data_IF_321339376601
#
_entry.id   IF_321339376601
#
_cell.length_a   1.000
_cell.length_b   1.000
_cell.length_c   1.000
_cell.angle_alpha   90.00
_cell.angle_beta   90.00
_cell.angle_gamma   90.00
#
_symmetry.space_group_name_H-M   'P 1'
#
loop_
_entity.id
_entity.type
_entity.pdbx_description
1 polymer ?
#
# COMPACT_ATOMS: atom_id res chain seq x y z
N UNK A 1 -8.12 -67.57 -36.75
CA UNK A 1 -9.18 -66.85 -36.28
C UNK A 1 -8.62 -65.37 -35.05
N UNK A 2 -8.24 -64.53 -35.36
CA UNK A 2 -8.00 -63.05 -34.01
C UNK A 2 -7.59 -63.40 -32.83
N UNK A 3 -6.43 -63.48 -32.91
CA UNK A 3 -5.74 -62.06 -32.62
C UNK A 3 -6.33 -60.49 -31.93
N UNK A 4 -6.46 -60.87 -30.24
CA UNK A 4 -5.96 -59.38 -29.73
C UNK A 4 -6.20 -59.39 -28.02
N UNK A 5 -4.93 -59.65 -27.45
CA UNK A 5 -4.72 -59.63 -26.34
C UNK A 5 -4.77 -57.87 -26.10
N UNK A 6 -6.23 -57.00 -25.75
CA UNK A 6 -5.67 -55.81 -25.55
C UNK A 6 -5.11 -55.65 -24.29
N UNK A 7 -3.50 -55.24 -24.29
CA UNK A 7 -2.84 -54.95 -23.25
C UNK A 7 -3.39 -53.78 -22.43
N UNK A 8 -3.91 -53.61 -21.40
CA UNK A 8 -4.70 -52.35 -21.02
C UNK A 8 -3.33 -52.07 -20.68
N UNK A 9 -2.60 -51.12 -21.56
CA UNK A 9 -1.43 -50.24 -21.27
C UNK A 9 -2.06 -49.15 -19.96
N UNK A 10 -1.53 -49.57 -18.62
CA UNK A 10 -1.45 -48.25 -17.87
C UNK A 10 -0.60 -47.36 -18.21
N UNK A 11 -1.89 -45.96 -18.79
CA UNK A 11 -1.11 -44.97 -19.10
C UNK A 11 -0.21 -44.16 -17.16
N UNK A 12 0.19 -44.85 -16.84
CA UNK A 12 1.23 -44.24 -16.07
C UNK A 12 1.72 -42.74 -16.87
N UNK A 13 1.00 -41.93 -17.40
CA UNK A 13 1.25 -40.80 -17.43
C UNK A 13 1.49 -39.97 -15.65
N UNK A 14 2.96 -40.17 -15.47
CA UNK A 14 3.78 -39.79 -13.96
C UNK A 14 3.35 -38.64 -14.43
N UNK A 15 2.56 -37.89 -13.03
CA UNK A 15 2.26 -36.38 -12.84
C UNK A 15 3.66 -35.89 -11.81
N UNK A 16 4.56 -35.94 -12.82
CA UNK A 16 5.99 -35.17 -12.20
C UNK A 16 5.64 -33.62 -12.26
N UNK A 17 4.79 -33.26 -11.63
CA UNK A 17 4.76 -31.72 -10.99
C UNK A 17 4.73 -31.09 -9.88
N UNK A 18 4.45 -31.80 -8.43
CA UNK A 18 4.00 -31.61 -7.33
C UNK A 18 5.13 -31.33 -6.36
N UNK A 19 5.92 -32.81 -6.44
CA UNK A 19 7.04 -33.08 -5.46
C UNK A 19 8.06 -32.46 -5.80
N UNK A 20 8.56 -32.29 -7.07
CA UNK A 20 9.91 -31.29 -7.53
C UNK A 20 9.88 -29.98 -6.93
N UNK A 21 8.48 -29.44 -6.72
CA UNK A 21 8.17 -27.74 -6.73
C UNK A 21 8.69 -27.50 -5.04
N UNK A 22 7.59 -29.03 -4.68
CA UNK A 22 7.88 -28.88 -3.17
C UNK A 22 9.63 -28.57 -2.24
N UNK A 23 10.11 -29.61 -3.24
CA UNK A 23 11.81 -29.94 -2.88
C UNK A 23 12.80 -28.70 -3.23
N UNK A 24 12.04 -27.80 -4.28
CA UNK A 24 12.79 -26.81 -4.86
C UNK A 24 12.57 -25.90 -3.70
N UNK A 25 11.58 -25.65 -3.40
CA UNK A 25 10.93 -24.43 -2.40
C UNK A 25 11.52 -23.93 -1.06
N UNK A 26 12.27 -25.86 -0.78
CA UNK A 26 12.44 -25.48 0.84
C UNK A 26 14.14 -25.28 0.63
N UNK A 27 14.90 -25.20 -0.71
CA UNK A 27 15.82 -24.85 -0.88
C UNK A 27 16.30 -22.78 -0.76
N UNK A 28 15.18 -22.84 -1.34
CA UNK A 28 14.98 -20.97 -1.57
C UNK A 28 14.88 -20.13 -0.32
N UNK A 29 14.16 -21.08 0.98
CA UNK A 29 14.29 -20.13 1.97
C UNK A 29 15.03 -19.60 2.82
N UNK A 30 15.07 -18.18 2.86
CA UNK A 30 16.17 -17.72 3.81
C UNK A 30 16.35 -16.54 3.66
N UNK A 31 17.27 -15.36 4.24
CA UNK A 31 17.83 -14.28 4.21
C UNK A 31 18.18 -14.03 3.32
N UNK A 32 17.83 -13.00 2.13
CA UNK A 32 19.21 -12.17 0.75
C UNK A 32 19.33 -10.94 1.02
N UNK A 33 20.67 -11.05 1.09
CA UNK A 33 21.17 -9.46 1.50
C UNK A 33 21.49 -8.98 0.31
N UNK A 34 21.08 -7.99 -0.12
CA UNK A 34 21.71 -7.12 -1.26
C UNK A 34 22.92 -6.67 -1.31
N UNK A 35 23.44 -7.40 -2.78
CA UNK A 35 25.11 -7.28 -2.36
C UNK A 35 25.22 -5.56 -3.20
N UNK A 36 25.29 -4.98 -2.89
CA UNK A 36 25.53 -3.36 -3.14
C UNK A 36 26.53 -2.50 -1.86
N UNK A 37 27.27 -1.84 -3.05
CA UNK A 37 28.98 -1.34 -2.28
C UNK A 37 28.50 0.41 -2.07
N UNK A 38 26.95 0.55 -1.73
CA UNK A 38 26.64 2.03 -1.71
C UNK A 38 26.86 2.44 -0.05
N UNK A 39 27.84 3.05 0.16
CA UNK A 39 27.91 3.58 1.04
C UNK A 39 26.99 4.13 2.33
N UNK A 40 25.85 5.13 1.11
CA UNK A 40 24.85 5.78 1.53
C UNK A 40 23.39 4.77 1.35
N UNK A 41 23.29 3.18 1.26
CA UNK A 41 22.38 2.45 1.06
C UNK A 41 21.17 2.99 1.58
N UNK A 42 20.66 3.71 2.66
CA UNK A 42 19.02 4.04 3.03
C UNK A 42 19.36 5.49 2.35
N UNK A 43 19.90 6.25 1.78
CA UNK A 43 19.30 6.83 0.88
C UNK A 43 19.08 7.14 -0.46
N UNK A 44 19.96 5.82 -1.03
CA UNK A 44 19.23 5.27 -2.52
C UNK A 44 18.15 4.94 -2.90
N UNK A 45 18.08 5.29 -4.30
CA UNK A 45 16.57 4.72 -4.74
C UNK A 45 16.26 3.44 -4.35
N UNK A 46 17.44 2.31 -3.90
CA UNK A 46 16.69 1.22 -3.50
C UNK A 46 17.02 1.11 -2.00
N UNK A 47 16.54 1.46 -1.58
CA UNK A 47 17.27 1.20 0.39
C UNK A 47 17.01 0.23 1.12
N UNK A 48 16.64 -0.98 0.26
CA UNK A 48 17.13 -2.52 0.76
C UNK A 48 18.01 -2.71 1.78
N UNK A 49 17.72 -3.61 2.89
CA UNK A 49 19.00 -4.19 2.91
C UNK A 49 18.78 -6.38 2.63
N UNK A 50 18.13 -6.27 2.99
CA UNK A 50 17.30 -7.99 3.12
C UNK A 50 16.12 -8.24 2.86
N UNK A 51 16.12 -9.61 1.58
CA UNK A 51 14.58 -10.13 1.98
C UNK A 51 14.29 -11.87 2.45
N UNK A 52 13.77 -11.62 3.14
CA UNK A 52 13.47 -12.68 4.10
C UNK A 52 12.36 -14.21 3.35
N UNK A 53 12.83 -15.08 2.63
CA UNK A 53 12.11 -15.88 2.09
C UNK A 53 11.39 -17.01 3.33
N UNK A 54 10.39 -17.13 3.60
CA UNK A 54 9.88 -18.26 4.86
C UNK A 54 9.36 -18.90 4.61
N UNK A 55 9.25 -20.26 4.96
CA UNK A 55 9.11 -21.66 4.96
C UNK A 55 6.93 -21.77 4.35
N UNK A 56 6.81 -20.27 5.46
CA UNK A 56 4.92 -20.47 5.20
C UNK A 56 4.39 -19.97 3.89
N UNK A 57 5.23 -19.32 2.94
CA UNK A 57 5.24 -18.58 1.75
C UNK A 57 5.26 -17.15 1.98
N UNK A 58 5.51 -16.72 3.17
CA UNK A 58 5.40 -15.14 3.57
C UNK A 58 7.08 -14.90 3.00
N UNK A 59 6.83 -13.10 2.79
CA UNK A 59 8.69 -12.95 2.80
C UNK A 59 8.24 -11.63 3.49
N UNK A 60 9.69 -10.82 3.74
CA UNK A 60 9.74 -9.86 4.35
C UNK A 60 10.58 -8.97 3.75
N UNK A 61 10.69 -7.93 3.58
CA UNK A 61 11.74 -6.97 2.94
C UNK A 61 12.02 -5.87 3.53
N UNK A 62 13.02 -5.96 3.82
CA UNK A 62 13.75 -4.77 4.64
C UNK A 62 14.39 -3.87 4.40
N UNK A 63 14.40 -2.20 5.42
CA UNK A 63 15.02 -1.03 4.40
C UNK A 63 16.35 -0.92 5.20
N UNK A 64 17.57 -0.65 4.19
CA UNK A 64 18.87 -0.32 4.88
C UNK A 64 18.54 0.22 6.27
N UNK A 65 19.75 0.11 7.25
CA UNK A 65 19.78 0.40 8.37
C UNK A 65 20.06 1.94 8.24
N UNK A 66 20.04 3.05 9.05
CA UNK A 66 20.47 4.52 9.15
C UNK A 66 21.19 4.26 10.62
N UNK A 67 22.77 4.15 10.30
CA UNK A 67 23.74 4.12 11.22
C UNK A 67 24.73 5.36 11.20
N UNK A 68 23.88 6.43 11.00
CA UNK A 68 24.63 7.87 11.06
C UNK A 68 23.82 8.90 11.93
N UNK A 69 24.48 9.77 12.81
CA UNK A 69 23.36 10.87 13.32
C UNK A 69 23.57 12.48 12.65
N UNK A 70 22.13 13.12 12.55
CA UNK A 70 20.81 12.95 12.74
C UNK A 70 20.51 11.90 12.20
N UNK A 71 19.62 10.77 12.82
CA UNK A 71 18.77 9.64 12.48
C UNK A 71 17.84 10.27 12.02
N UNK A 72 17.31 10.04 10.44
CA UNK A 72 16.11 9.88 10.15
C UNK A 72 15.00 8.53 10.69
N UNK A 73 14.00 9.00 11.26
CA UNK A 73 12.96 8.09 10.89
C UNK A 73 12.95 7.36 10.46
N UNK A 74 12.63 6.20 9.86
CA UNK A 74 12.01 5.57 9.06
C UNK A 74 11.51 3.81 9.33
N UNK A 75 10.94 3.14 8.76
CA UNK A 75 10.32 2.03 8.99
C UNK A 75 11.09 0.64 8.52
N UNK A 76 11.68 -0.11 9.29
CA UNK A 76 12.76 -1.37 8.92
C UNK A 76 12.12 -1.75 7.75
N UNK A 77 10.47 -2.34 8.34
CA UNK A 77 9.86 -2.75 6.89
C UNK A 77 9.59 -2.22 5.93
N UNK A 78 9.76 -2.09 4.54
CA UNK A 78 9.83 -1.74 3.13
C UNK A 78 8.34 -2.73 2.93
N UNK A 79 8.34 -4.09 2.89
CA UNK A 79 7.73 -4.69 2.11
C UNK A 79 7.50 -6.18 2.68
N UNK A 80 6.02 -6.63 3.23
CA UNK A 80 5.35 -8.09 3.73
C UNK A 80 4.80 -8.93 2.88
N UNK A 81 4.58 -10.01 2.69
CA UNK A 81 3.69 -10.57 1.98
C UNK A 81 3.75 -12.28 1.63
N UNK A 82 3.20 -12.11 0.60
CA UNK A 82 3.13 -14.02 0.21
C UNK A 82 4.42 -14.07 -1.02
N UNK A 83 4.92 -14.96 -1.42
CA UNK A 83 5.75 -15.24 -2.48
C UNK A 83 5.36 -16.72 -3.17
N UNK A 84 5.59 -17.10 -4.53
CA UNK A 84 5.43 -18.50 -4.56
C UNK A 84 6.66 -18.56 -5.90
N UNK A 85 6.53 -19.70 -6.29
CA UNK A 85 7.56 -20.19 -7.68
C UNK A 85 6.78 -20.16 -9.00
N UNK A 86 6.56 -19.36 -9.77
CA UNK A 86 6.08 -19.38 -11.27
C UNK A 86 6.73 -20.79 -12.52
N UNK A 87 7.61 -20.80 -12.14
CA UNK A 87 8.94 -21.65 -12.87
C UNK A 87 10.04 -21.95 -12.22
N UNK A 88 10.79 -22.91 -12.74
CA UNK A 88 12.24 -23.37 -11.73
C UNK A 88 12.97 -22.50 -11.71
N UNK A 89 13.10 -21.19 -12.57
CA UNK A 89 14.30 -19.82 -12.01
C UNK A 89 13.50 -18.48 -12.21
N UNK A 90 12.09 -18.60 -11.47
CA UNK A 90 11.42 -17.20 -11.19
C UNK A 90 10.27 -17.71 -10.05
N UNK A 91 10.54 -16.74 -9.22
CA UNK A 91 9.84 -16.40 -7.83
C UNK A 91 8.77 -15.43 -8.27
N UNK A 92 7.93 -15.25 -7.76
CA UNK A 92 7.08 -14.17 -7.93
C UNK A 92 6.57 -13.64 -6.33
N UNK A 93 6.74 -12.20 -5.83
CA UNK A 93 6.10 -11.82 -4.78
C UNK A 93 4.68 -10.89 -4.89
N UNK A 94 3.81 -10.84 -3.61
CA UNK A 94 2.85 -10.01 -3.77
C UNK A 94 2.68 -9.28 -2.15
N UNK A 95 2.37 -8.50 -2.27
CA UNK A 95 2.51 -7.27 -0.82
C UNK A 95 1.21 -7.71 -0.34
N UNK A 96 1.26 -7.58 1.05
CA UNK A 96 -0.36 -7.67 1.77
C UNK A 96 -0.81 -6.65 1.42
N UNK A 97 -0.44 -5.21 1.16
CA UNK A 97 -0.86 -4.10 0.78
C UNK A 97 -2.02 -4.01 -0.34
N UNK A 98 -1.41 -5.14 -1.26
CA UNK A 98 -2.51 -5.32 -2.13
C UNK A 98 -3.73 -6.29 -1.81
N UNK A 99 -3.66 -6.95 -0.40
CA UNK A 99 -4.98 -7.88 0.35
C UNK A 99 -4.83 -6.73 1.06
N UNK A 100 -4.28 -6.24 1.77
CA UNK A 100 -5.01 -4.99 2.71
C UNK A 100 -5.82 -3.91 2.32
N UNK A 101 -5.48 -3.96 1.21
CA UNK A 101 -6.53 -2.43 0.99
C UNK A 101 -7.97 -2.56 1.39
N UNK A 102 -8.44 -3.19 1.79
CA UNK A 102 -9.53 -3.33 2.65
C UNK A 102 -9.43 -2.89 3.76
N UNK A 103 -8.57 -3.59 4.68
CA UNK A 103 -8.07 -2.88 6.34
C UNK A 103 -7.25 -1.49 6.41
N UNK A 104 -6.19 -1.46 5.72
CA UNK A 104 -5.45 -0.61 6.33
C UNK A 104 -6.21 1.03 5.52
N UNK A 105 -6.96 1.10 4.57
CA UNK A 105 -7.59 1.88 4.28
C UNK A 105 -8.97 2.20 5.17
N UNK A 106 -8.91 1.55 6.19
CA UNK A 106 -10.38 1.44 7.18
C UNK A 106 -10.25 2.98 7.57
N UNK A 107 -11.44 3.69 7.59
CA UNK A 107 -11.90 4.63 8.11
C UNK A 107 -12.93 4.79 8.78
N UNK A 108 -13.12 5.57 9.73
CA UNK A 108 -14.50 6.30 10.53
C UNK A 108 -15.06 7.17 10.03
N UNK A 109 -15.94 7.50 10.21
CA UNK A 109 -16.84 9.29 9.74
C UNK A 109 -17.63 9.41 10.59
N UNK A 110 -17.74 10.30 11.66
CA UNK A 110 -18.32 10.67 12.26
C UNK A 110 -19.14 11.88 12.19
N UNK A 111 -20.16 11.98 12.06
CA UNK A 111 -21.11 13.26 11.74
C UNK A 111 -21.81 13.77 12.61
N UNK A 112 -21.61 15.42 12.80
CA UNK A 112 -22.32 15.73 14.24
C UNK A 112 -22.65 16.87 13.34
N UNK A 113 -23.57 18.04 14.57
CA UNK A 113 -24.11 18.73 14.68
C UNK A 113 -23.80 20.10 15.33
N UNK A 114 -22.92 20.83 15.23
CA UNK A 114 -22.36 21.93 16.10
C UNK A 114 -21.69 23.13 15.55
N UNK A 115 -21.02 23.93 16.51
CA UNK A 115 -20.63 24.93 15.64
C UNK A 115 -21.73 25.85 14.81
N UNK A 116 -21.23 26.79 13.75
CA UNK A 116 -21.59 27.82 12.93
C UNK A 116 -22.15 26.79 11.87
N UNK A 117 -23.75 27.07 11.36
CA UNK A 117 -24.41 26.45 10.44
C UNK A 117 -24.30 26.93 9.29
N UNK A 118 -22.79 28.34 9.19
CA UNK A 118 -22.57 28.89 7.76
C UNK A 118 -21.86 28.07 7.21
N UNK A 119 -20.87 27.37 7.82
CA UNK A 119 -19.65 26.28 7.81
C UNK A 119 -19.32 24.88 7.85
N UNK A 120 -18.77 24.14 6.77
CA UNK A 120 -18.55 22.60 7.08
C UNK A 120 -17.46 22.64 8.09
N UNK A 121 -17.17 22.09 8.82
CA UNK A 121 -15.74 21.73 9.62
C UNK A 121 -15.74 20.49 9.05
N UNK A 122 -14.45 19.96 8.98
CA UNK A 122 -13.97 19.00 9.28
C UNK A 122 -12.32 18.87 9.66
N UNK A 123 -12.70 17.51 10.95
CA UNK A 123 -11.33 17.46 11.84
C UNK A 123 -10.64 15.89 11.20
N UNK A 124 -9.43 15.77 11.11
CA UNK A 124 -8.64 14.62 10.93
C UNK A 124 -8.19 13.88 11.87
N UNK A 125 -8.56 12.99 11.90
CA UNK A 125 -7.58 12.07 13.06
C UNK A 125 -6.45 11.06 12.65
N UNK A 126 -5.28 11.42 12.68
CA UNK A 126 -4.46 10.42 12.53
C UNK A 126 -3.76 9.83 14.06
N UNK A 127 -2.35 8.63 13.50
CA UNK A 127 -2.44 8.10 14.44
C UNK A 127 -1.27 9.09 15.20
N UNK A 128 -0.53 8.86 16.60
CA UNK A 128 0.63 9.84 16.95
C UNK A 128 1.73 9.72 15.94
N UNK A 129 2.25 11.07 15.66
CA UNK A 129 3.42 11.31 15.39
C UNK A 129 3.03 11.21 13.59
N UNK A 130 1.58 11.43 13.46
CA UNK A 130 1.76 11.24 11.83
C UNK A 130 1.15 12.70 11.35
N UNK A 131 1.12 13.85 12.19
CA UNK A 131 0.62 15.17 12.01
C UNK A 131 2.12 15.59 11.66
N UNK A 132 3.32 15.40 11.48
CA UNK A 132 4.62 15.98 11.04
C UNK A 132 4.80 15.55 9.53
N UNK A 133 4.25 14.37 9.36
CA UNK A 133 4.37 14.07 7.87
C UNK A 133 3.51 14.72 6.85
N UNK A 134 4.44 14.96 6.01
CA UNK A 134 4.02 16.37 5.06
C UNK A 134 3.15 15.91 3.97
N UNK A 135 2.09 15.21 4.21
CA UNK A 135 0.65 14.92 4.19
C UNK A 135 -0.31 16.27 3.75
N UNK A 136 -0.79 16.01 2.43
CA UNK A 136 -1.98 17.26 1.73
C UNK A 136 -2.86 16.29 1.64
N UNK A 137 -4.00 16.96 2.41
CA UNK A 137 -5.16 16.34 2.35
C UNK A 137 -6.29 17.42 1.19
N UNK A 138 -7.07 16.06 0.66
CA UNK A 138 -7.73 16.65 -0.95
C UNK A 138 -9.37 16.48 -0.64
N UNK A 139 -10.34 17.94 -0.45
CA UNK A 139 -11.75 17.45 -0.72
C UNK A 139 -12.02 18.00 -1.88
N UNK A 140 -13.35 16.70 -3.11
CA UNK A 140 -14.14 17.40 -4.13
C UNK A 140 -15.30 17.33 -3.44
N UNK A 141 -15.88 18.84 -3.86
CA UNK A 141 -17.43 19.08 -3.48
C UNK A 141 -18.17 18.59 -4.84
N UNK A 142 -19.08 18.30 -4.91
CA UNK A 142 -20.08 17.65 -5.71
C UNK A 142 -19.08 17.46 -7.04
N UNK A 143 -18.36 16.99 -7.38
CA UNK A 143 -17.63 15.87 -8.44
C UNK A 143 -16.99 17.58 -9.23
N UNK A 144 -17.02 18.79 -8.87
CA UNK A 144 -17.09 19.82 -9.73
C UNK A 144 -15.40 20.25 -9.01
N UNK A 145 -14.49 20.66 -10.16
CA UNK A 145 -13.28 20.45 -10.09
C UNK A 145 -13.00 21.80 -9.41
N UNK A 146 -13.73 22.78 -9.89
CA UNK A 146 -13.55 24.37 -9.23
C UNK A 146 -14.18 24.07 -7.53
N UNK A 147 -14.33 23.52 -6.98
CA UNK A 147 -14.84 23.00 -5.73
C UNK A 147 -13.59 22.22 -5.07
N UNK A 148 -13.02 22.79 -5.01
CA UNK A 148 -11.61 21.63 -4.61
C UNK A 148 -11.26 22.40 -3.04
N UNK A 149 -10.61 22.28 -2.15
CA UNK A 149 -9.70 22.34 -1.00
C UNK A 149 -8.57 21.22 -1.26
N UNK A 150 -7.39 21.70 -0.54
CA UNK A 150 -6.14 21.19 -0.92
C UNK A 150 -5.54 22.17 0.73
N UNK A 151 -5.07 20.83 1.61
CA UNK A 151 -4.84 21.39 2.89
C UNK A 151 -3.65 20.34 3.50
N UNK A 152 -2.62 21.09 4.39
CA UNK A 152 -2.56 20.40 5.19
C UNK A 152 -2.55 20.28 6.67
N UNK A 153 -3.78 20.83 7.15
CA UNK A 153 -4.36 21.43 8.29
C UNK A 153 -4.84 19.94 8.79
N UNK A 154 -5.01 19.03 9.64
CA UNK A 154 -5.95 18.56 10.12
C UNK A 154 -7.25 18.75 10.11
N UNK A 155 -7.49 20.01 11.05
CA UNK A 155 -8.62 21.08 10.95
C UNK A 155 -9.02 22.22 9.90
N UNK A 156 -10.29 21.77 9.27
CA UNK A 156 -10.34 22.89 8.55
C UNK A 156 -12.02 23.40 8.62
N UNK A 157 -12.36 24.97 8.27
CA UNK A 157 -13.77 25.43 8.08
C UNK A 157 -13.99 25.74 7.01
N UNK A 158 -14.97 25.51 6.46
CA UNK A 158 -15.12 25.99 5.05
C UNK A 158 -16.30 26.26 4.37
N UNK A 159 -16.66 27.42 4.40
CA UNK A 159 -18.14 28.48 4.11
C UNK A 159 -18.99 27.84 3.34
N UNK A 160 -20.08 27.13 3.32
CA UNK A 160 -20.85 26.93 2.28
C UNK A 160 -21.27 26.86 1.42
N UNK A 161 -21.27 28.27 1.52
CA UNK A 161 -22.03 29.52 0.49
C UNK A 161 -20.85 29.70 -0.96
N UNK A 162 -19.89 29.03 -0.45
CA UNK A 162 -18.16 28.73 -1.40
C UNK A 162 -18.31 27.24 -2.48
N UNK A 163 -18.19 26.75 -1.09
CA UNK A 163 -17.84 25.41 -1.72
C UNK A 163 -19.49 24.13 -1.84
N UNK A 164 -20.15 24.44 -1.59
CA UNK A 164 -21.50 23.47 -1.40
C UNK A 164 -22.49 24.04 -2.08
N UNK A 165 -23.48 23.12 -2.64
CA UNK A 165 -24.45 23.83 -3.10
C UNK A 165 -25.65 23.97 -2.18
N UNK A 166 -25.98 25.63 -1.73
CA UNK A 166 -26.84 25.47 -0.71
C UNK A 166 -28.33 25.85 -1.37
N UNK A 167 -29.11 25.78 -0.15
CA UNK A 167 -30.65 25.61 -0.56
C UNK A 167 -31.00 27.09 -1.44
N UNK A 168 -31.21 26.75 -2.94
CA UNK A 168 -31.94 27.88 -3.86
C UNK A 168 -32.92 27.05 -4.28
N UNK A 169 -33.59 25.59 -3.96
CA UNK A 169 -34.76 25.50 -5.00
C UNK A 169 -35.42 24.46 -3.57
N UNK A 170 -34.97 24.00 -2.15
CA UNK A 170 -35.55 22.76 -1.64
C UNK A 170 -35.64 21.55 -2.21
N UNK A 171 -34.54 21.31 -3.05
CA UNK A 171 -34.32 19.76 -3.76
C UNK A 171 -33.73 18.85 -3.57
N UNK A 172 -32.39 19.41 -2.97
CA UNK A 172 -31.25 18.81 -2.55
C UNK A 172 -30.42 19.12 -1.53
N UNK A 173 -30.10 18.80 -0.65
CA UNK A 173 -29.04 19.30 0.48
C UNK A 173 -27.47 18.36 0.40
N UNK A 174 -27.87 16.96 -0.52
CA UNK A 174 -26.84 16.07 -0.29
C UNK A 174 -25.87 16.49 -0.96
N UNK A 175 -24.46 17.10 -0.43
CA UNK A 175 -23.23 17.34 -1.28
C UNK A 175 -22.74 16.16 -1.32
N UNK A 176 -22.34 15.49 -2.10
CA UNK A 176 -20.95 14.20 -2.37
C UNK A 176 -19.75 15.70 -1.95
N UNK A 177 -19.23 15.12 -1.29
CA UNK A 177 -17.87 14.69 -0.81
C UNK A 177 -17.12 13.60 -0.68
N UNK A 178 -15.62 14.01 -1.85
CA UNK A 178 -14.64 13.01 -2.04
C UNK A 178 -13.46 13.44 -1.17
N UNK A 179 -13.19 12.67 -0.31
CA UNK A 179 -11.73 12.85 -0.01
C UNK A 179 -10.53 11.65 -0.11
N UNK A 180 -9.73 12.13 -0.03
CA UNK A 180 -8.23 11.73 -0.72
C UNK A 180 -6.78 12.72 0.14
N UNK A 181 -6.01 11.38 0.21
CA UNK A 181 -4.83 11.48 1.18
C UNK A 181 -3.73 11.81 0.02
N UNK A 182 -2.85 13.07 -0.04
CA UNK A 182 -2.29 12.94 -1.11
C UNK A 182 -0.65 13.05 -0.65
N UNK A 183 0.10 11.96 -0.39
CA UNK A 183 1.45 12.15 -0.03
C UNK A 183 2.75 13.05 -0.87
N UNK A 184 2.62 13.03 -1.74
CA UNK A 184 3.40 13.44 -2.76
C UNK A 184 3.94 14.60 -2.04
N UNK A 185 5.02 14.33 -1.77
CA UNK A 185 6.14 15.46 -1.13
C UNK A 185 7.03 15.50 -2.31
N UNK A 186 7.14 16.76 -2.36
CA UNK A 186 8.11 17.32 -3.43
C UNK A 186 9.04 17.45 -3.32
N UNK A 187 10.07 16.27 -3.50
CA UNK A 187 11.69 16.28 -3.04
C UNK A 187 11.97 15.40 -1.88
N UNK A 188 10.73 14.36 -1.62
CA UNK A 188 10.86 13.39 -0.81
C UNK A 188 11.05 12.43 -1.35
N UNK A 189 12.03 11.47 -1.72
CA UNK A 189 12.04 10.00 -2.35
C UNK A 189 11.72 8.82 -1.67
N UNK A 190 11.44 9.55 -0.19
CA UNK A 190 10.58 7.94 0.70
C UNK A 190 9.14 7.35 0.21
N UNK A 191 8.39 8.69 -0.55
CA UNK A 191 6.99 7.69 -0.72
C UNK A 191 7.20 7.17 -2.25
N UNK A 192 7.71 6.70 -2.64
CA UNK A 192 8.44 5.98 -3.90
C UNK A 192 6.80 5.52 -4.94
N UNK A 193 5.62 4.70 -3.92
CA UNK A 193 4.84 4.26 -4.59
C UNK A 193 3.34 4.33 -4.69
N UNK A 194 3.04 5.08 -3.73
CA UNK A 194 1.67 5.48 -3.84
C UNK A 194 1.75 6.98 -3.45
N UNK A 195 1.41 7.70 -3.74
CA UNK A 195 0.85 9.24 -4.15
C UNK A 195 -0.09 9.87 -3.53
N UNK A 196 -1.13 8.84 -3.97
CA UNK A 196 -2.53 9.64 -3.90
C UNK A 196 -3.78 7.86 -2.98
N UNK A 197 -3.84 8.64 -1.86
CA UNK A 197 -4.97 7.18 -1.25
C UNK A 197 -6.61 8.13 -1.37
N UNK A 198 -7.55 7.55 -2.08
CA UNK A 198 -8.70 7.79 -2.07
C UNK A 198 -9.60 7.05 -1.21
N UNK A 199 -9.93 7.68 0.22
CA UNK A 199 -10.47 7.56 1.16
C UNK A 199 -11.83 6.89 0.94
N UNK A 200 -12.71 8.25 1.07
CA UNK A 200 -14.26 7.82 1.05
C UNK A 200 -14.94 8.73 -0.64
N UNK A 201 -15.87 8.51 -0.80
CA UNK A 201 -16.80 9.23 -1.50
C UNK A 201 -18.43 9.36 -1.19
N UNK A 202 -19.09 10.12 -0.54
CA UNK A 202 -19.96 10.29 0.37
C UNK A 202 -21.08 11.22 0.14
N UNK A 203 -22.10 10.85 0.04
CA UNK A 203 -23.46 11.96 -0.35
C UNK A 203 -23.86 12.24 1.64
N UNK A 204 -23.39 13.56 1.67
CA UNK A 204 -23.47 14.16 2.73
C UNK A 204 -24.72 15.46 3.34
N UNK A 205 -25.97 14.83 4.06
CA UNK A 205 -26.54 16.02 4.14
C UNK A 205 -26.03 17.40 5.30
N UNK A 206 -25.57 18.43 4.44
CA UNK A 206 -24.68 19.24 5.01
C UNK A 206 -25.38 20.08 5.92
N UNK A 207 -26.78 20.41 5.73
CA UNK A 207 -27.40 20.82 6.97
C UNK A 207 -28.17 20.68 7.64
N UNK A 208 -28.37 19.21 8.41
CA UNK A 208 -28.16 18.16 9.26
C UNK A 208 -26.99 17.74 9.76
N UNK A 209 -25.65 17.93 9.29
CA UNK A 209 -24.50 17.55 9.74
C UNK A 209 -23.68 18.56 9.17
N UNK A 210 -23.03 19.33 9.79
CA UNK A 210 -22.01 20.40 9.68
C UNK A 210 -20.81 20.20 10.63
N UNK A 211 -20.68 19.13 10.61
CA UNK A 211 -19.10 18.60 11.30
C UNK A 211 -18.65 17.29 11.34
N UNK A 212 -17.48 17.26 10.59
CA UNK A 212 -17.23 15.81 10.01
C UNK A 212 -16.05 15.30 11.11
N UNK A 213 -15.89 14.65 11.42
CA UNK A 213 -14.57 13.88 12.32
C UNK A 213 -14.44 12.39 11.44
N UNK A 214 -12.75 12.54 10.67
CA UNK A 214 -12.75 11.47 10.05
C UNK A 214 -11.21 11.18 10.48
N UNK A 215 -11.27 9.59 11.13
CA UNK A 215 -9.98 9.07 11.69
C UNK A 215 -9.45 8.11 10.79
N UNK A 216 -8.55 7.92 10.76
CA UNK A 216 -7.67 7.03 9.73
C UNK A 216 -6.53 6.19 10.45
N UNK A 217 -7.42 5.01 11.20
CA UNK A 217 -5.99 4.60 12.09
C UNK A 217 -4.90 3.70 11.63
N UNK A 218 -5.04 3.83 10.38
CA UNK A 218 -3.82 2.91 10.14
C UNK A 218 -2.87 3.72 8.88
N UNK A 219 -3.17 5.27 9.09
CA UNK A 219 -2.51 5.76 8.52
C UNK A 219 -1.66 6.94 9.05
N UNK A 220 -0.45 6.13 9.51
CA UNK A 220 1.14 5.82 10.07
C UNK A 220 2.01 6.37 9.11
N UNK A 221 3.27 6.27 9.76
CA UNK A 221 4.49 6.49 8.70
C UNK A 221 4.46 5.00 7.94
N UNK A 222 4.64 4.67 8.56
CA UNK A 222 4.79 3.19 7.91
C UNK A 222 4.02 2.29 6.92
N UNK A 223 2.80 2.87 6.91
CA UNK A 223 1.62 2.65 5.80
C UNK A 223 1.79 3.32 4.58
N UNK A 224 2.73 4.49 4.83
CA UNK A 224 2.52 5.38 3.67
C UNK A 224 3.97 5.48 3.31
N UNK A 225 4.84 4.75 3.96
CA UNK A 225 6.17 3.90 3.48
C UNK A 225 5.78 2.50 2.57
N UNK A 226 4.69 2.57 2.80
CA UNK A 226 4.90 0.45 2.74
C UNK A 226 4.88 0.56 0.85
N UNK A 227 5.93 -0.50 0.10
CA UNK A 227 5.67 -0.78 -0.65
C UNK A 227 4.66 -2.04 -1.70
N UNK A 228 3.66 -1.91 -2.65
CA UNK A 228 2.65 -2.37 -2.28
C UNK A 228 2.98 -3.10 -4.14
N UNK A 229 4.20 -4.09 -3.99
CA UNK A 229 4.40 -5.29 -4.89
C UNK A 229 3.00 -6.24 -5.24
N UNK A 230 3.11 -6.40 -6.96
CA UNK A 230 1.99 -6.91 -7.36
C UNK A 230 2.51 -7.43 -8.45
N UNK A 231 2.41 -9.05 -8.15
CA UNK A 231 3.01 -10.02 -8.82
C UNK A 231 4.56 -9.78 -9.26
N UNK A 232 5.21 -9.38 -8.62
CA UNK A 232 6.61 -7.91 -8.88
C UNK A 232 8.00 -9.77 -9.35
N UNK A 233 8.29 -9.94 -9.76
CA UNK A 233 9.15 -11.17 -10.36
C UNK A 233 10.67 -10.82 -10.17
N UNK A 234 11.06 -11.66 -9.66
CA UNK A 234 12.56 -12.03 -9.04
C UNK A 234 13.04 -13.27 -9.68
N UNK A 235 14.04 -13.34 -10.28
CA UNK A 235 15.00 -14.47 -10.99
C UNK A 235 16.15 -15.16 -9.84
N UNK A 236 15.86 -16.72 -10.13
CA UNK A 236 16.16 -17.41 -9.60
C UNK A 236 17.75 -17.89 -9.86
N UNK A 237 18.99 -17.37 -9.63
CA UNK A 237 20.29 -17.60 -10.55
C UNK A 237 20.58 -18.74 -9.78
N UNK A 238 20.53 -19.54 -8.37
CA UNK A 238 20.50 -20.53 -7.81
C UNK A 238 20.02 -20.37 -6.85
N UNK A 239 20.68 -21.48 -6.07
CA UNK A 239 20.02 -21.29 -4.25
C UNK A 239 20.51 -20.66 -3.60
N UNK A 240 21.23 -19.90 -3.86
CA UNK A 240 21.81 -18.78 -2.78
C UNK A 240 21.90 -17.08 -3.33
N UNK A 241 21.25 -17.35 -4.90
CA UNK A 241 21.24 -15.86 -5.30
C UNK A 241 19.71 -15.96 -5.81
N UNK A 242 19.45 -14.51 -5.81
CA UNK A 242 18.82 -14.24 -6.09
C UNK A 242 18.80 -13.09 -7.31
N UNK A 243 18.30 -12.70 -8.22
CA UNK A 243 18.40 -11.37 -9.14
C UNK A 243 16.95 -10.67 -9.15
N UNK A 244 17.20 -9.37 -8.71
CA UNK A 244 15.77 -8.34 -8.74
C UNK A 244 16.29 -6.98 -8.54
N UNK A 245 15.36 -6.22 -9.46
CA UNK A 245 15.17 -4.60 -9.15
C UNK A 245 16.88 -4.34 -9.90
N UNK A 246 17.31 -5.08 -11.12
CA UNK A 246 18.89 -5.01 -11.50
C UNK A 246 19.67 -5.32 -10.60
N UNK A 247 19.69 -5.60 -9.11
CA UNK A 247 20.98 -6.19 -8.34
C UNK A 247 20.60 -7.41 -7.72
N UNK A 248 21.76 -8.04 -7.65
CA UNK A 248 21.96 -9.31 -7.19
C UNK A 248 21.73 -9.42 -5.71
N UNK A 249 20.68 -10.11 -4.83
CA UNK A 249 20.51 -10.40 -3.76
C UNK A 249 21.50 -12.56 -2.92
N UNK A 250 22.07 -12.24 -2.33
CA UNK A 250 23.31 -13.24 -1.54
C UNK A 250 22.54 -13.87 -0.36
N UNK A 251 22.39 -15.25 -0.35
CA UNK A 251 22.05 -15.57 1.10
C UNK A 251 23.16 -15.83 1.73
#
# INVERSE_FOLDING_TARGET
MRIAFILLIVLSISCKSTNNVLEANNKLYGEYILDSDKMFQAFSEMNYHSIILNADSTYILKKAEIKFTPSIEQCEIASKGKWSVLSNNILKITSEDKYLKQKGFNYEIKKENKLSQDSLYIKINLPAGSDELPIKYSFYFNSNVSKYIETQKTFIAIPKSKHLKTKKLNLINNNRIDFSINANVSGTYLYKSRILFKIFEEDIDTEKTNYLTITLPYFDRCFLEFEPFNNDLIYIKNNSQLFWKGDTWKK
#
